data_IF_628725170993
#
_entry.id   IF_628725170993
#
_cell.length_a   1.000
_cell.length_b   1.000
_cell.length_c   1.000
_cell.angle_alpha   90.00
_cell.angle_beta   90.00
_cell.angle_gamma   90.00
#
_symmetry.space_group_name_H-M   'P 1'
#
loop_
_entity.id
_entity.type
_entity.pdbx_description
1 polymer ?
#
# COMPACT_ATOMS: atom_id res chain seq x y z
N UNK A 1 11.55 -1.76 2.35
CA UNK A 1 11.10 -2.51 3.53
C UNK A 1 10.43 -1.97 5.18
N UNK A 2 12.23 -1.06 5.40
CA UNK A 2 11.46 -0.21 6.69
C UNK A 2 10.49 0.49 6.91
N UNK A 3 10.11 1.48 6.29
CA UNK A 3 8.86 1.72 5.91
C UNK A 3 7.78 1.75 6.60
N UNK A 4 7.45 0.13 5.84
CA UNK A 4 6.14 -0.74 6.02
C UNK A 4 6.53 -1.66 8.01
N UNK A 5 7.69 -1.70 7.90
CA UNK A 5 7.94 -2.17 9.37
C UNK A 5 7.38 -1.11 10.27
N UNK A 6 7.78 -0.13 10.29
CA UNK A 6 7.47 1.31 10.90
C UNK A 6 6.47 1.32 10.99
N UNK A 7 5.59 1.11 10.20
CA UNK A 7 3.82 1.57 9.79
C UNK A 7 3.30 0.57 10.67
N UNK A 8 3.18 -0.66 10.69
CA UNK A 8 3.25 -1.61 11.44
C UNK A 8 3.34 -1.72 12.79
N UNK A 9 4.32 -1.33 13.11
CA UNK A 9 4.84 -1.23 14.31
C UNK A 9 4.01 0.14 15.14
N UNK A 10 3.68 1.30 14.07
CA UNK A 10 2.54 2.12 14.51
C UNK A 10 1.07 1.68 14.72
N UNK A 11 0.96 0.49 14.31
CA UNK A 11 -0.52 0.03 15.02
C UNK A 11 -1.12 -0.26 13.00
N UNK A 12 -0.27 0.24 11.79
CA UNK A 12 -1.33 0.51 10.81
C UNK A 12 -1.50 -1.03 9.91
N UNK A 13 -2.39 -1.39 9.35
CA UNK A 13 -2.49 -2.30 8.99
C UNK A 13 -2.56 -2.41 7.24
N UNK A 14 -1.43 -3.49 6.60
CA UNK A 14 -0.87 -2.87 5.27
C UNK A 14 -2.87 -4.01 4.56
N UNK A 15 -3.25 -3.06 3.55
CA UNK A 15 -4.68 -3.42 2.94
C UNK A 15 -4.14 -4.25 1.44
N UNK A 16 -4.02 -3.58 0.79
CA UNK A 16 -3.58 -3.91 -0.67
C UNK A 16 -2.88 -2.44 -1.66
N UNK A 17 -2.35 -2.90 -2.42
CA UNK A 17 -1.66 -2.19 -3.95
C UNK A 17 -2.82 -1.60 -4.66
N UNK A 18 -2.87 -0.71 -4.77
CA UNK A 18 -4.38 0.38 -6.39
C UNK A 18 -3.89 1.16 -6.53
N UNK A 19 -4.43 1.52 -7.55
CA UNK A 19 -4.45 2.84 -8.69
C UNK A 19 -5.42 3.54 -8.83
N UNK A 20 -6.27 4.36 -9.14
CA UNK A 20 -7.06 5.18 -9.54
C UNK A 20 -7.99 4.55 -10.34
N UNK A 21 -9.39 4.63 -10.73
CA UNK A 21 -10.22 5.22 -9.68
C UNK A 21 -10.63 4.47 -8.26
N UNK A 22 -10.06 2.87 -8.46
CA UNK A 22 -9.75 2.27 -7.19
C UNK A 22 -9.88 2.64 -5.92
N UNK A 23 -8.13 3.63 -6.18
CA UNK A 23 -7.97 3.83 -4.85
C UNK A 23 -8.67 5.06 -4.42
N UNK A 24 -9.20 5.47 -4.78
CA UNK A 24 -10.12 6.77 -4.34
C UNK A 24 -11.45 6.34 -3.82
N UNK A 25 -12.12 5.10 -4.07
CA UNK A 25 -13.49 4.22 -3.66
C UNK A 25 -12.86 3.77 -2.50
N UNK A 26 -11.62 3.25 -2.54
CA UNK A 26 -11.37 2.16 -1.46
C UNK A 26 -11.07 3.34 0.00
N UNK A 27 -10.48 4.37 -0.42
CA UNK A 27 -9.81 5.11 0.57
C UNK A 27 -11.65 6.35 1.25
N UNK A 28 -12.23 6.13 0.38
CA UNK A 28 -13.46 6.78 0.83
C UNK A 28 -14.22 6.11 1.65
N UNK A 29 -14.80 4.45 1.05
CA UNK A 29 -15.09 3.72 1.80
C UNK A 29 -13.90 3.12 3.45
N UNK A 30 -12.84 2.77 2.73
CA UNK A 30 -12.48 2.87 4.61
C UNK A 30 -12.97 3.78 5.69
N UNK A 31 -12.66 5.55 5.22
CA UNK A 31 -13.05 6.34 6.34
C UNK A 31 -14.26 6.42 6.91
N UNK A 32 -15.05 5.78 5.84
CA UNK A 32 -16.72 5.59 6.44
C UNK A 32 -17.37 4.79 7.18
N UNK A 33 -16.67 3.60 6.96
CA UNK A 33 -16.53 2.04 8.05
C UNK A 33 -15.64 2.77 9.29
N UNK A 34 -15.40 3.95 9.36
CA UNK A 34 -14.61 4.19 10.88
C UNK A 34 -12.69 3.88 10.72
N UNK A 35 -12.27 3.76 9.37
CA UNK A 35 -10.71 3.77 9.75
C UNK A 35 -10.10 4.89 8.97
N UNK A 36 -8.81 5.22 9.88
CA UNK A 36 -8.27 6.16 9.22
C UNK A 36 -7.17 5.31 8.16
N UNK A 37 -6.61 6.23 7.30
CA UNK A 37 -6.55 5.77 6.11
C UNK A 37 -4.75 6.10 5.67
N UNK A 38 -3.71 5.96 5.74
CA UNK A 38 -2.93 6.27 5.21
C UNK A 38 -1.54 5.64 3.53
N UNK A 39 -2.19 6.11 2.90
CA UNK A 39 -0.88 5.75 1.36
C UNK A 39 0.54 6.05 1.21
N UNK A 40 0.93 4.84 0.72
CA UNK A 40 2.21 4.77 0.73
C UNK A 40 3.08 4.85 -0.72
N UNK A 41 3.67 4.95 -1.21
CA UNK A 41 4.54 4.87 -2.46
C UNK A 41 5.10 3.42 -2.36
N UNK A 42 5.10 2.93 -3.72
CA UNK A 42 4.92 1.56 -4.06
C UNK A 42 7.05 1.89 -3.60
N UNK A 43 7.50 1.32 -2.91
CA UNK A 43 9.13 0.83 -2.82
C UNK A 43 10.13 1.22 -4.35
N UNK A 44 10.91 1.46 -4.02
CA UNK A 44 12.10 1.35 -5.62
C UNK A 44 11.92 -0.22 -6.13
N UNK A 45 12.38 -0.40 -7.16
CA UNK A 45 12.39 -1.72 -7.94
C UNK A 45 13.12 -2.84 -7.02
N UNK A 46 14.05 -2.02 -6.99
CA UNK A 46 15.62 -2.66 -6.24
C UNK A 46 15.25 -3.07 -5.05
N UNK A 47 14.44 -2.05 -4.04
CA UNK A 47 13.80 -2.09 -2.89
C UNK A 47 12.80 -3.65 -3.06
N UNK A 48 11.52 -3.39 -4.22
CA UNK A 48 10.79 -4.78 -4.22
C UNK A 48 12.42 -5.84 -4.43
N UNK A 49 12.73 -6.07 -5.39
CA UNK A 49 13.24 -7.24 -5.22
C UNK A 49 14.02 -7.75 -4.32
N UNK A 50 14.74 -6.92 -3.87
CA UNK A 50 15.48 -7.49 -2.70
C UNK A 50 14.22 -7.91 -1.70
N UNK A 51 13.31 -7.47 -1.67
CA UNK A 51 12.56 -8.48 -0.81
C UNK A 51 12.03 -9.96 -0.76
N UNK A 52 12.99 -10.85 -1.60
CA UNK A 52 12.87 -12.01 -1.57
C UNK A 52 11.48 -12.99 -1.84
N UNK A 53 10.44 -11.84 -2.13
CA UNK A 53 9.28 -12.34 -2.06
C UNK A 53 8.59 -13.69 -3.18
N UNK A 54 9.02 -14.48 -3.35
CA UNK A 54 8.07 -15.26 -4.46
C UNK A 54 7.07 -15.42 -4.44
N UNK A 55 6.26 -14.84 -3.18
CA UNK A 55 4.94 -14.58 -3.23
C UNK A 55 4.41 -12.96 -4.19
N UNK A 56 5.50 -12.50 -4.39
CA UNK A 56 4.91 -11.19 -5.19
C UNK A 56 4.23 -11.62 -6.79
N UNK A 57 3.18 -11.88 -6.51
CA UNK A 57 2.46 -11.87 -8.14
C UNK A 57 2.94 -10.72 -9.29
N UNK A 58 2.29 -10.94 -10.17
CA UNK A 58 2.82 -9.94 -11.69
C UNK A 58 2.72 -8.91 -11.25
N UNK A 59 4.02 -8.23 -11.28
CA UNK A 59 4.70 -6.86 -10.88
C UNK A 59 5.01 -5.76 -12.39
N UNK A 60 4.68 -6.41 -13.53
CA UNK A 60 4.75 -6.12 -14.56
C UNK A 60 4.09 -4.07 -14.85
N UNK A 61 2.95 -4.40 -13.96
CA UNK A 61 2.07 -3.04 -14.40
C UNK A 61 2.89 -1.75 -13.66
N UNK A 62 3.38 -2.36 -12.13
CA UNK A 62 4.38 -1.41 -11.77
C UNK A 62 5.54 -0.58 -12.46
N UNK A 63 6.00 -1.51 -13.36
CA UNK A 63 7.49 -1.11 -13.79
C UNK A 63 7.01 -0.11 -14.93
N UNK A 64 6.28 0.09 -15.52
CA UNK A 64 5.30 0.79 -16.07
C UNK A 64 5.20 1.99 -15.76
N UNK A 65 5.01 2.48 -14.81
CA UNK A 65 4.32 3.31 -14.40
C UNK A 65 3.94 3.03 -12.30
N UNK A 66 5.01 2.97 -11.38
CA UNK A 66 5.36 3.13 -10.00
C UNK A 66 4.23 4.01 -9.41
N UNK A 67 4.69 5.80 -10.23
CA UNK A 67 4.16 6.08 -9.00
C UNK A 67 2.18 6.30 -9.37
N UNK A 68 1.75 5.82 -10.19
CA UNK A 68 0.65 5.41 -10.24
C UNK A 68 -0.18 4.66 -9.38
N UNK A 69 0.98 3.86 -8.35
CA UNK A 69 -0.04 3.03 -7.63
C UNK A 69 0.66 3.48 -6.25
N UNK A 70 -0.20 3.04 -5.13
CA UNK A 70 -0.66 3.16 -3.78
C UNK A 70 -0.55 2.41 -2.90
N UNK A 71 0.01 1.93 -2.11
CA UNK A 71 -0.18 0.96 -0.58
C UNK A 71 -1.24 1.51 0.25
N UNK A 72 -2.10 0.84 0.28
CA UNK A 72 -3.28 1.06 1.41
C UNK A 72 -2.75 0.47 2.48
N UNK A 73 -2.90 1.34 3.77
CA UNK A 73 -2.66 1.26 5.21
C UNK A 73 -4.32 1.87 6.36
N UNK A 74 -4.18 0.98 6.91
CA UNK A 74 -5.55 0.86 8.07
C UNK A 74 -5.48 1.22 8.93
N UNK A 75 -5.73 1.98 9.74
CA UNK A 75 -5.83 1.43 11.52
C UNK A 75 -7.45 2.51 11.97
N UNK A 76 -8.02 1.34 13.06
CA UNK A 76 -9.13 2.32 13.42
C UNK A 76 -9.18 3.41 13.75
N UNK A 77 -10.13 4.56 13.58
CA UNK A 77 -10.44 5.29 14.30
C UNK A 77 -11.13 4.72 16.15
N UNK A 78 -10.01 5.24 16.69
CA UNK A 78 -10.48 5.09 18.43
C UNK A 78 -11.38 6.33 19.08
#
# INVERSE_FOLDING_TARGET
MKREEELIAAGWERRFVASEPRLSEMVEMYREIGFEVHLEPLPSKEEWDASGCEESGCTACFDLDRDRYRIIFTRPVK
#
